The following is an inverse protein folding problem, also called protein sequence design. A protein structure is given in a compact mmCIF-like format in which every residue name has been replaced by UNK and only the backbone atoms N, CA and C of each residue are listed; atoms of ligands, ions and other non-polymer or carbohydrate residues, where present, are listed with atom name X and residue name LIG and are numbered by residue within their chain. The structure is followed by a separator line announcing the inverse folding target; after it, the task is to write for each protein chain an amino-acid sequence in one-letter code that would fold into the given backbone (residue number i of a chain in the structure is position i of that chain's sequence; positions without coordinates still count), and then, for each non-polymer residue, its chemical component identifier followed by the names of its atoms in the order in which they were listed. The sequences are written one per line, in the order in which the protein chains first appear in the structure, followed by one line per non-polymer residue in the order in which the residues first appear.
data_IF_976020823202
#
_entry.id   IF_976020823202
#
_cell.length_a   1.000
_cell.length_b   1.000
_cell.length_c   1.000
_cell.angle_alpha   90.00
_cell.angle_beta   90.00
_cell.angle_gamma   90.00
#
_symmetry.space_group_name_H-M   'P 1'
#
loop_
_entity.id
_entity.type
_entity.pdbx_description
1 polymer ?
#
# COMPACT_ATOMS: atom_id res chain seq x y z
N UNK A 1 -19.92 24.85 18.16
CA UNK A 1 -19.74 23.35 17.85
C UNK A 1 -17.79 22.96 17.42
N UNK A 2 -17.32 22.38 18.41
CA UNK A 2 -16.29 21.70 17.99
C UNK A 2 -16.12 20.68 16.69
N UNK A 3 -15.89 21.26 15.50
CA UNK A 3 -15.63 20.52 14.60
C UNK A 3 -14.89 19.23 14.81
N UNK A 4 -14.96 17.88 15.46
CA UNK A 4 -14.12 16.92 15.14
C UNK A 4 -12.69 17.32 13.74
N UNK A 5 -11.84 17.08 14.04
CA UNK A 5 -10.39 17.35 13.28
C UNK A 5 -10.94 15.50 12.26
N UNK A 6 -11.16 15.54 11.38
CA UNK A 6 -11.40 14.50 10.17
C UNK A 6 -10.68 13.90 10.33
N UNK A 7 -10.35 12.24 10.41
CA UNK A 7 -8.88 11.75 10.96
C UNK A 7 -8.21 11.22 9.35
N UNK A 8 -6.74 11.53 9.30
CA UNK A 8 -6.01 11.00 7.80
C UNK A 8 -6.96 10.14 7.13
N UNK A 9 -7.38 8.97 8.18
CA UNK A 9 -7.97 8.07 7.44
C UNK A 9 -9.38 8.78 6.56
N UNK A 10 -9.93 9.55 7.59
CA UNK A 10 -11.30 9.92 6.16
C UNK A 10 -11.03 10.65 5.59
N UNK A 11 -10.31 11.37 5.48
CA UNK A 11 -9.35 12.34 4.11
C UNK A 11 -9.12 11.00 3.26
N UNK A 12 -8.05 10.22 3.47
CA UNK A 12 -8.17 9.32 2.54
C UNK A 12 -9.02 8.62 1.62
N UNK A 13 -9.95 8.43 2.89
CA UNK A 13 -11.29 7.38 2.02
C UNK A 13 -11.99 8.61 1.18
N UNK A 14 -12.11 9.55 1.47
CA UNK A 14 -12.59 10.84 0.68
C UNK A 14 -12.31 10.63 -0.72
N UNK A 15 -10.61 10.75 -0.64
CA UNK A 15 -9.95 10.59 -2.07
C UNK A 15 -10.06 9.92 -2.98
N UNK A 16 -10.02 8.87 -2.06
CA UNK A 16 -10.08 7.32 -2.42
C UNK A 16 -11.40 7.46 -3.40
N UNK A 17 -12.45 7.62 -2.87
CA UNK A 17 -13.50 7.86 -3.08
C UNK A 17 -14.15 8.17 -4.45
N UNK A 18 -13.42 9.78 -4.18
CA UNK A 18 -13.27 10.34 -5.97
C UNK A 18 -12.79 9.42 -7.78
N UNK A 19 -12.36 8.12 -7.08
CA UNK A 19 -11.79 7.88 -8.23
C UNK A 19 -12.24 6.62 -8.23
N UNK A 20 -12.46 5.59 -7.17
CA UNK A 20 -13.52 4.15 -7.36
C UNK A 20 -13.85 3.54 -5.72
N UNK A 21 -15.04 3.10 -5.59
CA UNK A 21 -15.25 2.44 -4.62
C UNK A 21 -14.32 1.56 -3.83
N UNK A 22 -13.63 1.71 -2.62
CA UNK A 22 -13.38 0.39 -2.07
C UNK A 22 -13.97 -0.51 -2.07
N UNK A 23 -15.13 -0.99 -2.45
CA UNK A 23 -15.49 -2.26 -2.47
C UNK A 23 -15.09 -3.17 -3.95
N UNK A 24 -14.99 -2.46 -4.69
CA UNK A 24 -14.14 -2.73 -6.38
C UNK A 24 -13.23 -2.99 -6.40
N UNK A 25 -12.03 -2.84 -5.57
CA UNK A 25 -10.36 -3.36 -5.03
C UNK A 25 -10.64 -4.77 -4.70
N UNK A 26 -9.80 -5.36 -5.89
CA UNK A 26 -9.45 -6.33 -5.44
C UNK A 26 -8.09 -6.65 -5.08
N UNK A 27 -7.41 -5.84 -4.90
CA UNK A 27 -6.12 -6.39 -4.37
C UNK A 27 -5.42 -4.32 -3.53
N UNK A 28 -4.61 -5.23 -2.69
CA UNK A 28 -3.96 -3.72 -2.26
C UNK A 28 -2.51 -4.13 -2.01
N UNK A 29 -1.64 -3.73 -2.84
CA UNK A 29 -0.09 -3.87 -2.63
C UNK A 29 0.20 -3.08 -1.68
N UNK A 30 1.46 -3.71 -0.45
CA UNK A 30 1.80 -3.01 0.63
C UNK A 30 3.91 -3.86 0.21
N UNK A 31 3.89 -2.25 -0.18
CA UNK A 31 5.52 -2.34 -0.31
C UNK A 31 6.52 -2.17 1.04
N UNK A 32 5.56 -1.53 1.95
CA UNK A 32 6.34 -1.57 3.47
C UNK A 32 5.26 -1.35 4.40
N UNK A 33 5.69 -2.02 5.59
CA UNK A 33 4.54 -1.75 6.80
C UNK A 33 4.55 -0.83 7.56
N UNK A 34 5.38 -0.18 7.79
CA UNK A 34 5.51 0.98 8.70
C UNK A 34 4.16 1.93 9.09
N UNK A 35 4.11 1.92 10.24
CA UNK A 35 2.52 2.63 10.32
C UNK A 35 1.62 3.74 9.89
N UNK A 36 2.65 4.59 9.66
CA UNK A 36 2.74 5.96 8.67
C UNK A 36 2.45 5.23 7.41
N UNK A 37 2.69 4.03 6.50
CA UNK A 37 1.91 3.22 5.51
C UNK A 37 0.81 2.27 5.58
N UNK A 38 1.31 1.37 6.37
CA UNK A 38 -0.11 0.14 6.91
C UNK A 38 -0.68 0.82 7.62
N UNK A 39 -0.82 1.80 8.38
CA UNK A 39 -1.59 1.81 9.30
C UNK A 39 -3.43 1.69 8.57
N UNK A 40 -3.69 1.71 7.49
CA UNK A 40 -4.80 2.04 7.01
C UNK A 40 -5.50 0.72 7.16
N UNK A 41 -4.31 -0.58 6.87
CA UNK A 41 -4.97 -1.37 5.91
C UNK A 41 -5.88 -2.15 6.61
N UNK A 42 -6.01 -2.07 7.80
CA UNK A 42 -6.77 -2.88 9.16
C UNK A 42 -8.19 -2.47 8.44
N UNK A 43 -8.43 -1.19 8.62
CA UNK A 43 -10.05 -0.11 8.12
C UNK A 43 -10.43 -0.66 6.61
N UNK A 44 -9.19 -0.79 5.40
CA UNK A 44 -9.58 -0.87 4.37
C UNK A 44 -10.21 -2.48 4.58
N UNK A 45 -9.51 -3.12 5.18
CA UNK A 45 -10.45 -4.43 5.23
C UNK A 45 -11.28 -5.08 6.03
N UNK A 46 -11.94 -3.87 6.83
CA UNK A 46 -13.21 -3.91 7.74
C UNK A 46 -14.54 -3.53 6.45
N UNK A 47 -13.90 -2.67 5.33
CA UNK A 47 -14.70 -2.04 4.26
C UNK A 47 -14.87 -3.13 3.03
N UNK A 48 -14.03 -3.91 3.00
CA UNK A 48 -13.97 -4.52 2.10
C UNK A 48 -12.93 -6.53 2.48
N UNK A 49 -14.11 -6.94 2.92
CA UNK A 49 -13.28 -7.94 3.66
C UNK A 49 -12.89 -8.77 2.26
N UNK A 50 -13.13 -8.98 0.44
CA UNK A 50 -12.70 -9.00 -0.12
C UNK A 50 -11.49 -8.99 -0.73
N UNK A 51 -10.49 -7.74 0.19
CA UNK A 51 -9.50 -7.34 -0.39
C UNK A 51 -8.13 -8.42 -0.22
N UNK A 52 -7.65 -8.51 -1.42
CA UNK A 52 -6.44 -9.72 -0.92
C UNK A 52 -5.23 -8.76 -0.76
N UNK A 53 -4.28 -9.00 -0.24
CA UNK A 53 -3.23 -8.43 0.01
C UNK A 53 -1.90 -8.67 -0.91
N UNK A 54 -0.81 -7.70 -1.08
CA UNK A 54 0.21 -8.54 -2.17
C UNK A 54 1.07 -7.64 -1.36
N UNK A 55 2.51 -8.57 -0.77
CA UNK A 55 3.28 -8.48 -0.17
C UNK A 55 4.46 -9.25 -0.27
N UNK A 56 5.74 -8.82 0.12
CA UNK A 56 6.46 -9.70 0.43
C UNK A 56 6.14 -10.90 2.24
N UNK A 57 6.88 -12.10 2.04
CA UNK A 57 6.22 -12.78 2.68
C UNK A 57 6.79 -12.14 4.30
N UNK A 58 7.80 -11.42 4.85
CA UNK A 58 8.64 -10.61 5.61
C UNK A 58 7.00 -9.37 5.86
N UNK A 59 6.44 -8.55 5.14
CA UNK A 59 5.63 -7.89 5.45
C UNK A 59 4.08 -8.39 5.63
N UNK A 60 4.09 -9.53 5.29
CA UNK A 60 2.68 -10.40 5.57
C UNK A 60 2.66 -10.82 6.98
N UNK A 61 4.19 -11.11 7.45
CA UNK A 61 4.69 -11.46 8.84
C UNK A 61 3.91 -10.34 9.82
N UNK A 62 4.72 -9.18 9.48
CA UNK A 62 4.18 -7.62 10.04
C UNK A 62 2.82 -7.89 10.45
N UNK A 63 1.90 -7.35 9.26
CA UNK A 63 0.65 -7.42 8.99
C UNK A 63 -0.01 -8.30 9.97
N UNK A 64 -0.13 -9.66 9.96
CA UNK A 64 -0.49 -10.31 10.57
C UNK A 64 -0.25 -9.66 12.33
N UNK A 65 0.38 -9.29 12.65
CA UNK A 65 0.92 -8.76 13.88
C UNK A 65 0.31 -7.69 14.17
N UNK A 66 -0.31 -6.47 13.05
CA UNK A 66 -0.96 -5.44 13.47
C UNK A 66 -2.47 -5.04 13.22
N UNK A 67 -2.91 -6.35 12.14
CA UNK A 67 -3.96 -6.54 11.57
C UNK A 67 -4.69 -7.62 12.66
N UNK A 68 -6.17 -6.50 13.02
CA UNK A 68 -7.18 -7.67 13.86
C UNK A 68 -8.03 -8.62 13.03
N UNK A 69 -7.29 -9.80 13.05
CA UNK A 69 -8.42 -10.73 12.37
C UNK A 69 -7.77 -11.19 11.00
N UNK A 70 -8.66 -12.23 10.03
CA UNK A 70 -7.57 -13.22 9.18
C UNK A 70 -7.92 -11.90 7.76
N UNK A 71 -7.21 -12.22 6.75
CA UNK A 71 -7.22 -11.82 5.27
C UNK A 71 -6.18 -12.38 4.71
N UNK A 72 -6.76 -12.18 3.22
CA UNK A 72 -6.14 -12.84 2.28
C UNK A 72 -4.95 -12.37 1.77
N UNK A 73 -3.79 -12.92 2.05
CA UNK A 73 -2.71 -12.93 1.09
C UNK A 73 -1.96 -13.39 0.25
N UNK A 74 -1.25 -12.56 -0.92
CA UNK A 74 -0.63 -13.26 -1.95
C UNK A 74 0.97 -13.26 -1.62
N UNK A 75 1.84 -13.73 -0.51
CA UNK A 75 3.34 -13.80 -0.68
C UNK A 75 3.98 -13.57 -2.34
N UNK A 76 4.77 -12.41 -2.30
CA UNK A 76 5.48 -12.57 -3.68
C UNK A 76 6.95 -12.17 -3.50
N UNK A 77 7.99 -12.86 -3.96
CA UNK A 77 9.22 -12.82 -4.48
C UNK A 77 10.25 -12.27 -5.23
N UNK A 78 11.22 -11.66 -4.71
CA UNK A 78 12.24 -11.17 -5.81
C UNK A 78 12.04 -11.52 -7.34
N UNK A 79 11.93 -10.23 -7.94
CA UNK A 79 11.59 -10.08 -9.66
C UNK A 79 10.31 -11.22 -10.08
N UNK A 80 9.48 -11.73 -9.32
CA UNK A 80 8.24 -12.26 -9.22
C UNK A 80 7.46 -11.27 -10.54
N UNK A 81 6.58 -11.91 -11.15
CA UNK A 81 5.73 -11.22 -11.73
C UNK A 81 3.71 -11.35 -11.37
N UNK A 82 3.51 -10.54 -11.37
CA UNK A 82 1.36 -10.93 -11.79
C UNK A 82 1.04 -9.68 -12.61
N UNK A 83 0.12 -10.28 -13.69
CA UNK A 83 -1.02 -9.41 -14.55
C UNK A 83 -2.04 -9.61 -13.77
N UNK A 84 -2.59 -8.08 -14.01
CA UNK A 84 -4.18 -7.31 -13.52
C UNK A 84 -4.45 -7.13 -14.42
N UNK A 85 -5.15 -7.39 -15.10
CA UNK A 85 -6.32 -7.03 -16.31
C UNK A 85 -5.20 -6.71 -16.94
N UNK A 86 -4.70 -5.35 -17.68
CA UNK A 86 -4.16 -5.72 -18.69
C UNK A 86 -2.27 -5.00 -18.67
N UNK A 87 -2.67 -5.03 -17.25
CA UNK A 87 -1.41 -4.16 -16.54
C UNK A 87 -0.09 -5.74 -16.16
N UNK A 88 1.34 -5.49 -16.39
CA UNK A 88 2.10 -6.27 -14.97
C UNK A 88 2.89 -5.78 -14.46
N UNK A 89 2.28 -6.41 -12.85
CA UNK A 89 3.08 -5.99 -11.66
C UNK A 89 4.32 -6.83 -11.92
N UNK A 90 5.74 -6.42 -11.67
CA UNK A 90 7.07 -6.95 -11.10
C UNK A 90 7.29 -6.14 -9.98
N UNK A 91 7.54 -7.26 -8.91
CA UNK A 91 7.66 -6.61 -7.56
C UNK A 91 9.08 -6.73 -7.65
N UNK A 92 9.81 -6.46 -6.52
CA UNK A 92 11.26 -6.12 -6.65
C UNK A 92 11.61 -6.05 -4.85
N UNK A 93 12.06 -7.21 -4.79
CA UNK A 93 12.31 -7.12 -2.95
C UNK A 93 13.47 -6.42 -3.11
N UNK A 94 14.03 -5.48 -2.19
CA UNK A 94 15.13 -4.61 -1.54
C UNK A 94 15.17 -4.50 -0.02
N UNK A 95 15.43 -5.62 0.55
CA UNK A 95 15.28 -6.29 2.40
C UNK A 95 16.79 -5.06 2.82
N UNK A 96 15.93 -3.86 3.52
CA UNK A 96 17.12 -3.20 4.01
C UNK A 96 17.01 -1.83 3.75
N UNK A 97 16.21 -1.33 2.55
CA UNK A 97 16.16 -0.23 2.01
C UNK A 97 14.89 0.53 2.60
N UNK A 98 15.06 0.48 3.61
CA UNK A 98 15.31 1.02 5.09
C UNK A 98 14.70 0.19 6.01
N UNK A 99 13.60 -0.82 5.87
CA UNK A 99 13.02 -1.63 6.78
C UNK A 99 13.37 -3.18 5.77
N UNK A 100 13.21 -4.47 7.14
CA UNK A 100 13.64 -5.76 5.97
C UNK A 100 12.51 -6.05 5.41
N UNK A 101 11.54 -5.67 5.33
CA UNK A 101 9.96 -5.84 4.50
C UNK A 101 9.96 -5.01 3.11
N UNK A 102 10.65 -4.16 3.04
CA UNK A 102 10.70 -3.33 1.65
C UNK A 102 10.59 -4.20 0.31
N UNK A 103 9.66 -3.68 -0.64
CA UNK A 103 9.77 -4.16 -1.62
C UNK A 103 9.57 -2.62 -2.92
N UNK A 104 9.89 -2.93 -4.16
CA UNK A 104 9.24 -2.24 -4.88
C UNK A 104 8.16 -3.16 -5.87
N UNK A 105 7.18 -1.97 -6.38
CA UNK A 105 6.54 -2.59 -7.47
C UNK A 105 6.59 -1.37 -8.73
N UNK A 106 7.16 -2.64 -9.66
CA UNK A 106 6.96 -1.84 -10.92
C UNK A 106 6.07 -2.33 -11.99
N UNK A 107 5.37 -1.36 -12.34
CA UNK A 107 4.08 -1.26 -13.86
C UNK A 107 5.07 -1.49 -15.13
N UNK A 108 4.60 -2.97 -15.62
CA UNK A 108 6.05 -2.62 -16.83
C UNK A 108 5.26 -1.74 -17.75
N UNK A 109 4.33 -1.76 -18.48
CA UNK A 109 3.63 -1.02 -19.47
C UNK A 109 3.38 0.60 -19.39
N UNK A 110 3.08 1.41 -17.71
CA UNK A 110 3.52 2.30 -17.44
C UNK A 110 4.75 2.89 -17.49
N UNK A 111 5.65 2.08 -17.24
CA UNK A 111 7.14 2.35 -16.75
C UNK A 111 7.19 3.31 -15.48
N UNK A 112 6.21 2.62 -14.29
CA UNK A 112 6.68 3.49 -13.40
C UNK A 112 6.86 2.33 -12.62
N UNK A 113 7.34 2.74 -11.52
CA UNK A 113 8.12 1.97 -10.17
C UNK A 113 8.08 3.11 -9.02
N UNK A 114 6.70 2.46 -7.78
CA UNK A 114 6.75 2.30 -6.73
C UNK A 114 7.88 2.17 -5.54
N UNK A 115 8.02 2.96 -5.19
CA UNK A 115 9.29 2.98 -4.02
C UNK A 115 9.10 3.04 -2.91
N UNK A 116 8.25 3.19 -2.28
CA UNK A 116 7.44 4.14 -1.14
C UNK A 116 8.52 5.45 -0.44
N UNK A 117 9.18 4.80 0.63
CA UNK A 117 10.17 5.77 0.98
C UNK A 117 11.54 6.23 0.60
N UNK A 118 11.55 5.29 -0.01
CA UNK A 118 12.92 5.51 -1.28
C UNK A 118 13.17 6.87 -1.58
N UNK A 119 14.09 6.92 -2.11
CA UNK A 119 14.09 8.59 -2.73
C UNK A 119 13.10 9.89 -1.87
N UNK A 120 12.20 9.32 -0.96
CA UNK A 120 11.66 10.20 -0.14
C UNK A 120 12.69 11.60 0.70
N UNK A 121 12.26 12.55 0.84
CA UNK A 121 12.63 13.61 1.16
C UNK A 121 12.01 14.07 2.46
N UNK A 122 12.31 14.48 4.26
CA UNK A 122 11.84 15.08 5.14
C UNK A 122 11.28 16.89 4.70
N UNK A 123 11.74 17.34 3.53
CA UNK A 123 11.28 18.69 3.05
C UNK A 123 10.05 18.48 2.07
N UNK A 124 9.53 20.26 3.02
CA UNK A 124 7.90 19.72 2.68
C UNK A 124 8.10 21.13 1.85
N UNK A 125 7.15 21.45 1.20
CA UNK A 125 6.92 22.92 0.23
C UNK A 125 4.78 23.11 0.58
N UNK A 126 4.70 24.49 0.80
CA UNK A 126 3.41 24.73 0.70
C UNK A 126 2.67 24.68 -1.19
N UNK A 127 4.04 24.84 -2.14
CA UNK A 127 3.16 24.49 -3.39
C UNK A 127 3.64 23.46 -3.75
N UNK A 128 2.94 22.38 -4.81
CA UNK A 128 2.88 21.29 -5.34
C UNK A 128 3.71 21.54 -6.43
N UNK A 129 4.00 22.85 -7.47
CA UNK A 129 4.76 23.02 -8.41
C UNK A 129 5.68 23.85 -8.12
N UNK A 130 7.38 23.95 -8.12
CA UNK A 130 8.27 24.70 -7.92
C UNK A 130 8.61 25.30 -9.63
#
# INVERSE_FOLDING_TARGET
MRRQKQSFFDEYLEKLSEITDIRKIDYLVVNHTEPDHAGSVERLLELNPGLKIIATGCAIGFLKEIVNGEFTAIPVKDNETMKIGNKTLRFLSVPNLHWPDTMYTYIEEEQILVTCDSFGSHYGFHDILL
#
